data_IF_009530951108
#
_entry.id   IF_009530951108
#
_cell.length_a   1.000
_cell.length_b   1.000
_cell.length_c   1.000
_cell.angle_alpha   90.00
_cell.angle_beta   90.00
_cell.angle_gamma   90.00
#
_symmetry.space_group_name_H-M   'P 1'
#
loop_
_entity.id
_entity.type
_entity.pdbx_description
1 polymer ?
#
# COMPACT_ATOMS: atom_id res chain seq x y z
N UNK A 1 -1.23 0.22 12.06
CA UNK A 1 0.57 -0.45 11.90
C UNK A 1 1.00 0.22 10.65
N UNK A 2 1.52 1.51 10.44
CA UNK A 2 2.65 1.61 10.20
C UNK A 2 3.73 0.13 10.72
N UNK A 3 4.57 -0.23 9.89
CA UNK A 3 4.62 -1.81 10.04
C UNK A 3 6.35 -1.64 11.03
N UNK A 4 7.48 -2.44 10.89
CA UNK A 4 8.66 -1.50 11.51
C UNK A 4 9.68 -2.29 11.24
N UNK A 5 10.83 -1.49 10.53
CA UNK A 5 12.02 -2.11 9.88
C UNK A 5 11.80 -2.93 9.27
N UNK A 6 11.02 -3.11 8.39
CA UNK A 6 10.84 -4.76 7.21
C UNK A 6 11.61 -4.20 5.74
N UNK A 7 12.74 -4.51 5.97
CA UNK A 7 12.66 -5.11 4.25
C UNK A 7 12.40 -5.39 3.37
N UNK A 8 10.90 -4.69 2.77
CA UNK A 8 10.63 -5.27 1.36
C UNK A 8 11.81 -4.61 0.51
N UNK A 9 11.85 -5.30 -0.46
CA UNK A 9 12.68 -5.06 -1.82
C UNK A 9 11.82 -4.39 -2.46
N UNK A 10 12.46 -2.66 -3.05
CA UNK A 10 11.98 -2.33 -4.05
C UNK A 10 12.88 -3.50 -5.34
N UNK A 11 12.03 -2.98 -6.68
CA UNK A 11 12.65 -3.41 -7.69
C UNK A 11 14.16 -3.45 -8.08
N UNK A 12 14.76 -2.43 -7.34
CA UNK A 12 15.98 -2.78 -7.60
C UNK A 12 17.13 -3.10 -6.02
N UNK A 13 16.78 -3.34 -4.81
CA UNK A 13 16.98 -3.79 -4.33
C UNK A 13 16.86 -3.15 -2.48
N UNK A 14 16.47 -1.85 -2.69
CA UNK A 14 16.18 -0.99 -1.60
C UNK A 14 15.46 -1.48 -0.55
N UNK A 15 15.28 -1.04 0.73
CA UNK A 15 14.93 -1.48 1.95
C UNK A 15 13.54 -0.27 2.66
N UNK A 16 12.86 -0.63 2.00
CA UNK A 16 11.46 0.45 2.69
C UNK A 16 12.10 0.28 4.09
N UNK A 17 11.42 1.20 4.83
CA UNK A 17 10.84 1.23 6.53
C UNK A 17 9.95 1.69 6.69
N UNK A 18 9.15 0.96 8.07
CA UNK A 18 7.82 1.41 8.56
C UNK A 18 8.58 1.28 9.75
N UNK A 19 7.39 1.83 10.63
CA UNK A 19 7.50 2.27 12.40
C UNK A 19 6.61 1.64 13.14
N UNK A 20 6.19 0.87 14.20
CA UNK A 20 4.72 0.22 14.92
C UNK A 20 4.56 1.15 15.30
N UNK A 21 2.78 0.83 15.26
CA UNK A 21 2.19 2.35 15.63
C UNK A 21 1.87 1.50 17.18
N UNK A 22 0.85 0.37 16.74
CA UNK A 22 -0.11 -0.98 17.34
C UNK A 22 0.03 -1.91 17.57
N UNK A 23 0.81 -2.85 18.56
CA UNK A 23 1.09 -2.14 19.85
C UNK A 23 1.94 -1.54 20.06
N UNK A 24 2.25 -0.49 20.85
CA UNK A 24 3.10 0.52 20.82
C UNK A 24 4.55 -0.33 20.58
N UNK A 25 5.87 0.65 20.36
CA UNK A 25 6.46 0.12 19.63
C UNK A 25 8.11 -0.48 20.90
N UNK A 26 7.47 0.46 22.19
CA UNK A 26 7.87 -0.12 24.07
C UNK A 26 7.25 -1.11 24.21
N UNK A 27 6.05 -1.36 23.62
CA UNK A 27 5.19 -2.84 24.28
C UNK A 27 5.27 -4.06 23.49
N UNK A 28 5.50 -3.87 22.12
CA UNK A 28 5.65 -5.07 21.11
C UNK A 28 6.76 -5.79 20.97
N UNK A 29 6.55 -7.19 21.70
CA UNK A 29 7.18 -8.26 21.44
C UNK A 29 8.12 -9.08 20.12
N UNK A 30 8.96 -9.65 20.68
CA UNK A 30 9.68 -10.41 19.07
C UNK A 30 8.73 -11.08 18.73
N UNK A 31 7.94 -12.21 19.69
CA UNK A 31 7.01 -12.65 18.51
C UNK A 31 6.18 -12.27 17.55
N UNK A 32 5.89 -10.72 17.86
CA UNK A 32 4.59 -10.18 17.57
C UNK A 32 4.92 -9.70 16.16
N UNK A 33 6.50 -9.05 16.42
CA UNK A 33 7.32 -8.54 15.46
C UNK A 33 7.68 -9.64 14.32
N UNK A 34 8.18 -10.72 14.81
CA UNK A 34 8.09 -11.79 13.71
C UNK A 34 6.79 -12.35 12.98
N UNK A 35 5.94 -12.34 13.40
CA UNK A 35 4.44 -12.50 13.07
C UNK A 35 4.03 -11.28 11.84
N UNK A 36 4.29 -10.27 12.78
CA UNK A 36 3.60 -9.33 11.42
C UNK A 36 5.08 -9.36 10.11
N UNK A 37 6.17 -9.65 10.70
CA UNK A 37 6.76 -9.70 9.07
C UNK A 37 6.70 -10.39 8.14
N UNK A 38 6.42 -11.77 8.79
CA UNK A 38 5.93 -13.09 8.02
C UNK A 38 5.09 -12.80 7.39
N UNK A 39 3.64 -12.48 7.65
CA UNK A 39 2.59 -11.92 7.11
C UNK A 39 3.09 -10.92 5.89
N UNK A 40 3.66 -10.06 5.87
CA UNK A 40 4.04 -9.13 4.92
C UNK A 40 5.50 -9.61 3.94
N UNK A 41 5.66 -10.76 4.43
CA UNK A 41 6.52 -11.84 3.39
C UNK A 41 5.90 -12.50 2.50
N UNK A 42 5.09 -12.95 3.06
CA UNK A 42 3.88 -14.02 2.91
C UNK A 42 2.76 -13.39 1.42
N UNK A 43 2.45 -12.18 1.86
CA UNK A 43 2.01 -11.28 0.83
C UNK A 43 2.74 -10.57 -0.53
N UNK A 44 4.08 -10.00 -0.12
CA UNK A 44 4.87 -9.64 -1.17
C UNK A 44 5.33 -11.22 -1.52
N UNK A 45 6.00 -12.19 -1.52
CA UNK A 45 6.38 -13.35 -2.33
C UNK A 45 5.02 -14.03 -2.87
N UNK A 46 3.74 -13.70 -3.18
CA UNK A 46 2.91 -14.24 -3.30
C UNK A 46 2.54 -12.72 -4.60
N UNK A 47 2.61 -11.72 -4.01
CA UNK A 47 2.69 -10.63 -5.49
C UNK A 47 3.72 -10.62 -6.34
N UNK A 48 5.10 -11.05 -6.18
CA UNK A 48 6.24 -11.21 -6.67
C UNK A 48 6.23 -12.11 -7.63
N UNK A 49 5.43 -13.22 -7.30
CA UNK A 49 5.08 -14.69 -8.01
C UNK A 49 4.33 -14.37 -9.48
N UNK A 50 5.02 -15.30 -10.43
CA UNK A 50 3.96 -15.45 -11.65
C UNK A 50 2.64 -15.56 -11.56
N UNK A 51 2.22 -16.24 -10.93
CA UNK A 51 0.87 -16.52 -10.26
C UNK A 51 0.30 -15.67 -9.11
N UNK A 52 0.86 -14.26 -9.18
CA UNK A 52 0.28 -13.18 -8.73
C UNK A 52 -1.40 -12.49 -8.26
N UNK A 53 -2.23 -13.23 -9.37
CA UNK A 53 -3.61 -12.80 -9.23
C UNK A 53 -4.12 -14.59 -9.45
N UNK A 54 -3.71 -15.04 -8.66
CA UNK A 54 -4.59 -16.78 -8.96
C UNK A 54 -5.34 -16.82 -7.69
N UNK A 55 -6.75 -17.10 -8.22
CA UNK A 55 -7.64 -16.98 -7.04
C UNK A 55 -7.45 -17.52 -5.33
N UNK A 56 -6.57 -18.54 -5.71
CA UNK A 56 -6.39 -19.40 -4.25
C UNK A 56 -5.10 -19.23 -3.64
N UNK A 57 -3.73 -18.62 -5.01
CA UNK A 57 -2.50 -18.51 -4.33
C UNK A 57 -1.84 -17.36 -4.23
N UNK A 58 -2.69 -16.72 -4.78
CA UNK A 58 -2.15 -15.30 -5.29
C UNK A 58 -2.21 -14.56 -4.23
N UNK A 59 -1.89 -12.59 -4.20
CA UNK A 59 -1.91 -12.03 -2.90
C UNK A 59 -3.09 -11.25 -2.49
N UNK A 60 -4.43 -11.60 -3.37
CA UNK A 60 -5.73 -11.85 -2.44
C UNK A 60 -6.26 -12.67 -1.10
N UNK A 61 -5.67 -13.55 -1.33
CA UNK A 61 -5.37 -14.44 0.18
C UNK A 61 -4.89 -13.72 0.95
N UNK A 62 -3.42 -12.77 1.33
CA UNK A 62 -2.74 -12.58 2.15
C UNK A 62 -3.52 -10.74 2.70
N UNK A 63 -4.54 -9.74 1.65
CA UNK A 63 -4.58 -8.55 1.91
C UNK A 63 -6.19 -8.47 1.43
N UNK A 64 -6.78 -7.72 2.31
CA UNK A 64 -8.39 -7.33 1.60
C UNK A 64 -7.70 -6.41 0.30
N UNK A 65 -8.11 -6.84 -0.54
CA UNK A 65 -8.29 -6.09 -2.00
C UNK A 65 -9.23 -5.40 -2.07
N UNK A 66 -9.92 -5.32 -1.33
CA UNK A 66 -11.33 -3.95 -1.41
C UNK A 66 -10.60 -2.46 -0.43
N UNK A 67 -9.86 -3.00 0.83
CA UNK A 67 -9.08 -1.87 1.76
C UNK A 67 -8.22 -1.03 0.47
N UNK A 68 -7.32 -2.03 -0.55
CA UNK A 68 -6.32 -1.70 -1.29
C UNK A 68 -6.79 -0.67 -2.82
N UNK A 69 -7.95 -1.23 -3.05
CA UNK A 69 -8.31 -0.53 -4.39
C UNK A 69 -9.11 0.51 -3.33
N UNK A 70 -9.95 1.08 -2.28
CA UNK A 70 -10.21 2.25 -1.84
C UNK A 70 -9.31 3.30 -0.98
N UNK A 71 -8.62 2.51 -0.86
CA UNK A 71 -6.85 3.71 -0.38
C UNK A 71 -6.37 4.15 -1.49
N UNK A 72 -6.16 3.01 -2.78
CA UNK A 72 -6.26 3.43 -3.85
C UNK A 72 -6.72 4.85 -4.47
N UNK A 73 -8.11 4.64 -4.88
CA UNK A 73 -8.38 5.44 -4.91
C UNK A 73 -9.03 6.66 -4.62
N UNK A 74 -9.03 6.76 -3.28
CA UNK A 74 -8.65 8.30 -2.24
C UNK A 74 -7.46 9.09 -2.21
N UNK A 75 -6.32 8.17 -2.70
CA UNK A 75 -4.92 9.34 -2.28
C UNK A 75 -4.60 9.38 -3.92
N UNK A 76 -5.55 8.57 -4.84
CA UNK A 76 -5.08 9.27 -6.42
C UNK A 76 -6.12 10.49 -6.53
N UNK A 77 -7.54 10.43 -6.10
CA UNK A 77 -8.47 11.76 -6.01
C UNK A 77 -7.92 13.06 -4.96
N UNK A 78 -7.01 12.81 -4.02
CA UNK A 78 -6.58 13.73 -3.26
C UNK A 78 -5.16 14.16 -3.70
N UNK A 79 -4.16 13.44 -5.02
CA UNK A 79 -2.98 13.46 -4.67
C UNK A 79 -2.17 14.08 -4.00
N UNK A 80 -1.71 12.92 -3.14
CA UNK A 80 -1.13 13.35 -1.92
C UNK A 80 -0.03 12.88 -2.64
N UNK A 81 1.21 13.81 -2.28
CA UNK A 81 2.10 13.25 -2.82
C UNK A 81 3.13 12.30 -1.73
N UNK A 82 2.57 12.08 -0.78
CA UNK A 82 3.31 11.23 0.31
C UNK A 82 2.53 10.12 -0.06
N UNK A 83 1.73 9.67 -0.18
CA UNK A 83 0.64 8.59 -0.57
C UNK A 83 2.15 7.30 -1.16
N UNK A 84 1.74 6.03 -0.95
CA UNK A 84 2.65 4.65 -1.23
C UNK A 84 3.84 5.02 -1.07
N UNK A 85 4.67 5.49 -0.06
CA UNK A 85 5.60 5.61 0.56
C UNK A 85 5.39 6.08 1.62
N UNK A 86 4.57 7.35 2.57
CA UNK A 86 5.31 8.02 4.31
C UNK A 86 3.62 7.51 4.69
N UNK A 87 2.47 8.08 4.01
CA UNK A 87 1.46 8.88 4.47
C UNK A 87 0.58 7.09 4.44
N UNK A 88 0.99 5.91 4.51
CA UNK A 88 0.31 4.75 5.31
C UNK A 88 0.31 3.91 6.29
N UNK A 89 -0.77 3.62 6.34
CA UNK A 89 -1.38 2.94 7.43
C UNK A 89 -1.61 1.45 7.40
N UNK A 90 -1.53 0.47 7.44
CA UNK A 90 -1.80 -0.92 7.49
C UNK A 90 -2.47 -1.17 8.34
N UNK A 91 -3.39 -2.67 8.96
CA UNK A 91 -3.28 -3.15 9.72
C UNK A 91 -3.75 -4.52 9.91
N UNK A 92 -3.42 -5.57 10.83
CA UNK A 92 -4.20 -7.06 10.60
C UNK A 92 -4.56 -7.45 12.33
N UNK A 93 -6.04 -7.76 12.53
CA UNK A 93 -6.24 -8.24 13.51
C UNK A 93 -6.34 -10.03 13.33
N UNK A 94 -5.14 -10.88 14.01
CA UNK A 94 -5.38 -12.25 14.20
C UNK A 94 -6.23 -12.97 14.28
N UNK A 95 -7.44 -12.59 15.44
CA UNK A 95 -8.08 -13.04 16.00
C UNK A 95 -9.33 -12.58 14.95
N UNK A 96 -9.68 -12.39 14.08
CA UNK A 96 -10.42 -11.98 13.34
C UNK A 96 -10.26 -12.89 12.36
N UNK A 97 -11.98 -13.49 12.10
CA UNK A 97 -12.10 -14.12 10.74
C UNK A 97 -11.75 -14.40 9.12
N UNK A 98 -11.77 -12.62 8.98
CA UNK A 98 -11.21 -12.67 7.97
C UNK A 98 -9.70 -12.55 7.40
N UNK A 99 -8.73 -12.37 8.46
CA UNK A 99 -7.37 -12.26 8.77
C UNK A 99 -6.32 -12.31 7.66
N UNK A 100 -7.16 -11.05 6.97
CA UNK A 100 -6.23 -10.33 6.11
C UNK A 100 -5.24 -8.77 6.48
N UNK A 101 -4.42 -8.70 5.78
CA UNK A 101 -4.02 -7.28 5.80
C UNK A 101 -5.17 -6.19 5.41
N UNK A 102 -5.00 -5.30 6.01
CA UNK A 102 -6.08 -4.02 5.51
C UNK A 102 -4.99 -3.05 5.20
N UNK A 103 -5.35 -2.03 4.20
CA UNK A 103 -4.81 -0.48 4.07
C UNK A 103 -6.01 -0.24 4.11
N UNK A 104 -5.57 0.80 5.03
CA UNK A 104 -6.43 1.63 6.05
C UNK A 104 -6.06 2.21 7.62
N UNK A 105 -6.87 2.81 8.02
CA UNK A 105 -7.38 4.06 7.61
C UNK A 105 -6.28 5.05 6.74
N UNK A 106 -7.14 5.73 6.13
CA UNK A 106 -6.06 6.86 5.52
C UNK A 106 -5.67 8.23 6.54
N UNK A 107 -4.71 9.07 6.01
CA UNK A 107 -3.62 9.50 6.98
C UNK A 107 -2.97 10.27 6.45
N UNK A 108 -2.72 11.55 7.16
CA UNK A 108 -1.90 12.91 6.63
C UNK A 108 -2.24 13.19 5.52
N UNK A 109 -3.63 13.98 5.27
CA UNK A 109 -4.34 14.69 4.51
C UNK A 109 -4.22 15.93 4.58
N UNK A 110 -3.28 16.85 4.69
CA UNK A 110 -2.91 18.27 4.98
C UNK A 110 -2.19 18.48 4.01
N UNK A 111 -1.69 18.05 2.71
CA UNK A 111 -0.72 18.08 1.66
C UNK A 111 -1.75 17.86 0.59
N UNK A 112 -2.73 17.26 0.40
CA UNK A 112 -3.60 16.98 -0.59
C UNK A 112 -4.20 18.18 -1.41
N UNK A 113 -5.14 17.98 -2.37
CA UNK A 113 -6.45 18.88 -2.93
C UNK A 113 -5.58 19.59 -3.26
N UNK A 114 -4.72 18.91 -4.38
CA UNK A 114 -3.48 20.03 -5.14
C UNK A 114 -2.73 21.57 -3.84
N UNK A 115 -2.70 20.94 -3.15
CA UNK A 115 -1.93 22.11 -1.99
C UNK A 115 -0.53 22.01 -1.51
N UNK A 116 0.18 20.84 -2.59
CA UNK A 116 1.66 20.64 -2.48
C UNK A 116 2.08 21.00 -3.76
N UNK A 117 3.27 22.15 -3.91
CA UNK A 117 3.91 22.40 -5.38
C UNK A 117 5.06 21.18 -5.58
N UNK A 118 4.84 20.37 -4.89
CA UNK A 118 5.70 19.48 -4.74
C UNK A 118 5.19 17.60 -4.95
N UNK A 119 6.17 16.68 -5.07
CA UNK A 119 5.85 15.43 -5.07
C UNK A 119 4.84 14.46 -6.05
N UNK A 120 4.64 15.83 -7.14
CA UNK A 120 3.28 15.59 -8.03
C UNK A 120 2.38 15.76 -7.48
N UNK A 121 1.86 16.46 -6.52
CA UNK A 121 0.56 16.88 -5.61
C UNK A 121 -0.17 17.57 -6.59
N UNK A 122 0.63 18.88 -7.59
CA UNK A 122 -0.03 20.26 -8.64
C UNK A 122 -0.19 19.11 -9.52
N UNK A 123 0.26 17.77 -10.22
CA UNK A 123 -0.22 17.31 -11.20
C UNK A 123 -1.59 16.93 -11.08
N UNK A 124 -2.23 17.27 -12.16
CA UNK A 124 -3.67 16.64 -13.30
C UNK A 124 -3.65 15.89 -14.32
N UNK A 125 -2.17 15.56 -14.79
CA UNK A 125 -2.29 14.81 -16.05
C UNK A 125 -1.62 13.23 -15.63
N UNK A 126 -1.34 13.10 -14.30
CA UNK A 126 -0.96 12.15 -13.99
C UNK A 126 -1.42 11.54 -12.96
N UNK A 127 -1.42 10.08 -12.88
CA UNK A 127 -1.13 9.61 -11.28
C UNK A 127 -0.44 9.59 -10.35
N UNK A 128 -0.87 9.82 -9.22
CA UNK A 128 0.16 9.98 -7.89
C UNK A 128 0.69 8.84 -7.40
N UNK A 129 -0.16 7.53 -7.80
CA UNK A 129 1.48 6.34 -7.91
C UNK A 129 2.52 6.09 -8.72
N UNK A 130 2.07 6.68 -9.90
CA UNK A 130 3.41 6.92 -11.21
C UNK A 130 4.77 7.77 -10.65
N UNK A 131 4.63 8.89 -9.49
CA UNK A 131 5.22 9.67 -9.71
C UNK A 131 6.70 8.89 -8.55
N UNK A 132 5.93 8.20 -7.70
CA UNK A 132 6.81 7.51 -7.04
C UNK A 132 7.64 6.63 -7.64
N UNK A 133 7.08 6.24 -8.81
CA UNK A 133 8.42 5.50 -9.70
C UNK A 133 9.03 6.24 -11.15
N UNK A 134 8.53 7.75 -11.43
CA UNK A 134 9.28 8.04 -12.08
C UNK A 134 10.50 9.18 -11.43
N UNK A 135 10.49 9.31 -10.03
CA UNK A 135 11.55 10.21 -9.39
C UNK A 135 12.44 9.05 -8.78
N UNK A 136 13.59 8.45 -9.86
CA UNK A 136 14.58 7.96 -9.34
C UNK A 136 14.97 7.06 -8.16
N UNK A 137 15.25 5.65 -8.71
CA UNK A 137 15.85 4.36 -8.36
C UNK A 137 16.41 4.88 -6.54
N UNK A 138 16.87 6.14 -6.15
CA UNK A 138 17.75 6.56 -4.88
C UNK A 138 17.14 7.36 -4.06
N UNK A 139 15.84 8.01 -4.29
CA UNK A 139 14.95 8.18 -3.75
C UNK A 139 15.17 7.85 -2.37
N UNK A 140 15.22 8.85 -1.21
CA UNK A 140 15.39 8.89 -0.06
C UNK A 140 14.21 8.01 0.75
N UNK A 141 12.79 8.04 0.55
CA UNK A 141 11.67 7.40 0.53
C UNK A 141 10.85 6.49 -0.87
N UNK A 142 11.29 5.55 -0.89
CA UNK A 142 11.07 4.79 -2.23
C UNK A 142 9.96 3.96 -1.97
N UNK A 143 8.63 4.10 -3.24
CA UNK A 143 7.55 3.59 -3.36
C UNK A 143 7.54 1.95 -3.01
N UNK A 144 6.43 1.77 -2.38
CA UNK A 144 6.92 0.01 -2.70
C UNK A 144 6.22 -0.71 -4.14
N UNK A 145 7.04 -1.55 -4.45
CA UNK A 145 6.91 -2.73 -5.95
C UNK A 145 5.32 -2.96 -5.13
N UNK A 146 4.75 -3.13 -4.52
CA UNK A 146 3.49 -3.66 -4.66
C UNK A 146 2.16 -2.86 -5.45
N UNK A 147 2.53 -1.62 -5.44
CA UNK A 147 1.50 -0.63 -6.59
C UNK A 147 1.68 -0.95 -8.10
N UNK A 148 2.74 -1.00 -8.25
CA UNK A 148 3.02 -1.48 -9.70
C UNK A 148 2.55 -2.77 -10.26
N UNK A 149 2.88 -3.76 -8.79
CA UNK A 149 2.27 -5.68 -9.51
C UNK A 149 1.12 -5.32 -9.30
N UNK A 150 0.09 -4.56 -8.38
CA UNK A 150 -1.29 -4.34 -8.08
C UNK A 150 -1.96 -4.24 -9.24
N UNK A 151 -1.38 -3.22 -10.13
CA UNK A 151 -2.10 -2.34 -11.29
C UNK A 151 -1.46 -3.04 -12.39
N UNK A 152 -1.11 -4.02 -12.25
CA UNK A 152 -0.32 -4.93 -13.44
C UNK A 152 -2.06 -5.77 -13.68
N UNK A 153 -2.49 -6.51 -12.23
CA UNK A 153 -3.64 -7.06 -12.32
C UNK A 153 -5.24 -6.67 -12.88
N UNK A 154 -5.71 -7.00 -14.22
CA UNK A 154 -6.68 -6.83 -14.89
C UNK A 154 -8.11 -6.68 -13.57
N UNK A 155 -7.92 -7.33 -12.82
CA UNK A 155 -8.69 -7.94 -11.60
C UNK A 155 -9.10 -6.53 -10.97
N UNK A 156 -7.35 -6.26 -10.37
CA UNK A 156 -7.66 -5.04 -9.32
C UNK A 156 -8.01 -3.59 -10.14
N UNK A 157 -7.67 -3.70 -11.59
CA UNK A 157 -8.15 -2.59 -12.14
C UNK A 157 -9.49 -2.49 -12.60
N UNK A 158 -10.34 -3.50 -12.46
CA UNK A 158 -11.88 -3.38 -12.50
C UNK A 158 -12.23 -3.58 -11.41
N UNK A 159 -11.95 -3.36 -10.58
CA UNK A 159 -12.09 -2.96 -9.23
C UNK A 159 -12.25 -1.75 -8.93
N UNK A 160 -10.97 -1.31 -9.62
CA UNK A 160 -10.55 0.25 -8.88
C UNK A 160 -12.02 0.61 -10.01
N UNK A 161 -12.59 0.77 -11.07
CA UNK A 161 -13.46 1.37 -12.15
C UNK A 161 -14.76 1.03 -11.77
N UNK A 162 -14.86 -0.41 -10.92
CA UNK A 162 -16.11 -0.44 -10.72
C UNK A 162 -16.85 0.24 -9.42
N UNK A 163 -15.12 0.54 -8.44
CA UNK A 163 -16.11 1.03 -7.28
C UNK A 163 -15.61 2.85 -7.21
N UNK A 164 -15.06 3.12 -8.64
CA UNK A 164 -15.45 4.79 -8.85
C UNK A 164 -16.69 5.11 -9.90
N UNK A 165 -17.38 3.78 -10.12
CA UNK A 165 -18.35 4.20 -10.84
C UNK A 165 -19.62 4.11 -9.83
N UNK A 166 -19.41 3.39 -8.36
CA UNK A 166 -20.29 2.78 -7.58
C UNK A 166 -20.53 4.28 -6.52
N UNK A 167 -19.20 5.14 -6.30
CA UNK A 167 -19.11 5.94 -5.46
C UNK A 167 -19.40 8.00 -6.26
N UNK A 168 -19.75 7.22 -7.43
CA UNK A 168 -19.80 8.55 -8.18
C UNK A 168 -21.83 8.82 -8.16
N UNK A 169 -22.17 7.64 -7.57
CA UNK A 169 -23.59 7.59 -7.75
C UNK A 169 -24.63 7.65 -6.42
N UNK A 170 -23.56 7.98 -5.41
CA UNK A 170 -24.08 8.66 -3.71
C UNK A 170 -23.63 9.79 -3.72
#
# INVERSE_FOLDING_TARGET
MRLGIYNSSTTMGDKIKFQYVYPRPKNITEVQKRYIREEFHKFEEALMSNSYANPETGYNKYIDTRSFVDNFIINELSKDPDAYRLSAYFYKDRNDWYNKIINGPVWDYDLVWFNADFGGGERHDDWQYSYGFQVDSTAKWPTSFWWRRLIEDPVFVEEINCSCHHLRKN
#
